data_IF_325035332702
#
_entry.id   IF_325035332702
#
_cell.length_a   1.000
_cell.length_b   1.000
_cell.length_c   1.000
_cell.angle_alpha   90.00
_cell.angle_beta   90.00
_cell.angle_gamma   90.00
#
_symmetry.space_group_name_H-M   'P 1'
#
loop_
_entity.id
_entity.type
_entity.pdbx_description
1 polymer ?
#
# COMPACT_ATOMS: atom_id res chain seq x y z
N UNK A 1 -27.82 -5.15 -4.01
CA UNK A 1 -27.08 -5.59 -3.32
C UNK A 1 -25.46 -4.47 -2.88
N UNK A 2 -25.48 -4.60 -1.58
CA UNK A 2 -24.47 -3.29 -1.20
C UNK A 2 -23.27 -4.02 -0.79
N UNK A 3 -22.01 -3.09 -1.38
CA UNK A 3 -20.24 -3.83 -0.63
C UNK A 3 -20.28 -3.48 0.89
N UNK A 4 -20.17 -4.21 1.54
CA UNK A 4 -19.41 -3.89 3.19
C UNK A 4 -17.84 -3.68 3.27
N UNK A 5 -17.83 -2.47 4.10
CA UNK A 5 -16.21 -2.32 4.61
C UNK A 5 -16.36 -3.21 5.89
N UNK A 6 -15.36 -4.38 5.72
CA UNK A 6 -14.91 -5.12 6.67
C UNK A 6 -13.77 -4.43 7.29
N UNK A 7 -13.47 -3.88 8.52
CA UNK A 7 -11.99 -3.72 8.79
C UNK A 7 -11.14 -4.59 8.79
N UNK A 8 -9.80 -4.13 8.40
CA UNK A 8 -8.96 -5.55 8.64
C UNK A 8 -7.86 -5.04 9.05
N UNK A 9 -7.20 -4.04 9.09
CA UNK A 9 -5.53 -3.55 9.30
C UNK A 9 -5.40 -2.31 8.93
N UNK A 10 -4.91 -1.70 10.10
CA UNK A 10 -4.21 -0.51 9.89
C UNK A 10 -2.67 -0.73 9.41
N UNK A 11 -2.03 0.55 8.72
CA UNK A 11 -0.31 0.35 8.35
C UNK A 11 -0.15 1.43 8.17
N UNK A 12 1.29 1.36 9.37
CA UNK A 12 2.35 2.65 9.15
C UNK A 12 3.85 1.98 8.90
N UNK A 13 4.64 3.00 8.12
CA UNK A 13 5.36 2.85 7.46
C UNK A 13 6.25 4.42 7.34
N UNK A 14 7.56 4.22 7.82
CA UNK A 14 8.40 5.41 7.26
C UNK A 14 8.54 5.55 5.55
N UNK A 15 8.71 6.35 5.44
CA UNK A 15 9.25 6.15 3.57
C UNK A 15 10.89 6.61 3.55
N UNK A 16 11.44 6.00 2.83
CA UNK A 16 13.04 6.45 2.50
C UNK A 16 12.37 8.32 1.53
N UNK A 17 13.02 8.94 1.35
CA UNK A 17 13.31 9.29 -0.09
C UNK A 17 13.28 9.05 -1.24
N UNK A 18 11.90 9.69 -1.85
CA UNK A 18 11.62 8.75 -3.36
C UNK A 18 13.10 8.79 -4.22
N UNK A 19 13.28 7.52 -5.12
CA UNK A 19 14.91 7.42 -5.95
C UNK A 19 14.12 7.86 -7.77
N UNK A 20 14.41 9.14 -7.96
CA UNK A 20 13.95 9.63 -8.89
C UNK A 20 14.66 8.88 -10.51
N UNK A 21 13.59 7.83 -10.74
CA UNK A 21 14.32 7.78 -12.35
C UNK A 21 14.04 8.44 -13.35
N UNK A 22 12.89 9.29 -13.46
CA UNK A 22 12.51 10.57 -14.56
C UNK A 22 11.83 9.89 -15.47
N UNK A 23 11.90 10.77 -16.31
CA UNK A 23 10.80 10.37 -17.44
C UNK A 23 11.14 9.65 -18.44
N UNK A 24 10.49 9.00 -18.75
CA UNK A 24 10.57 7.33 -19.79
C UNK A 24 9.73 7.12 -20.61
N UNK A 25 9.14 5.81 -21.08
CA UNK A 25 8.36 5.35 -21.88
C UNK A 25 7.00 4.87 -20.87
N UNK A 26 7.07 5.12 -19.50
CA UNK A 26 5.78 4.68 -18.69
C UNK A 26 5.11 6.02 -18.42
N UNK A 27 5.99 7.10 -17.99
CA UNK A 27 5.37 8.27 -17.81
C UNK A 27 7.20 9.03 -16.88
N UNK A 28 7.08 9.86 -15.50
CA UNK A 28 7.78 10.14 -14.68
C UNK A 28 7.51 8.97 -13.59
N UNK A 29 8.79 8.05 -13.33
CA UNK A 29 9.49 6.81 -12.68
C UNK A 29 9.71 7.76 -11.14
N UNK A 30 9.24 7.67 -9.75
CA UNK A 30 9.50 7.74 -8.82
C UNK A 30 9.58 6.05 -7.42
N UNK A 31 10.60 5.61 -7.12
CA UNK A 31 10.64 4.68 -6.17
C UNK A 31 10.38 5.24 -4.66
N UNK A 32 9.07 4.67 -4.12
CA UNK A 32 9.30 4.87 -2.90
C UNK A 32 9.69 3.02 -2.27
N UNK A 33 10.21 3.61 -1.28
CA UNK A 33 10.85 2.00 -0.38
C UNK A 33 10.59 2.70 1.16
N UNK A 34 9.86 1.45 1.96
CA UNK A 34 9.25 1.72 3.22
C UNK A 34 10.14 0.06 3.90
N UNK A 35 11.45 0.22 4.92
CA UNK A 35 12.00 -0.61 5.44
C UNK A 35 11.64 -1.12 6.33
N UNK A 36 10.86 -0.11 7.37
CA UNK A 36 10.24 -0.15 8.38
C UNK A 36 8.68 0.46 8.46
N UNK A 37 7.52 -0.58 9.30
CA UNK A 37 6.02 -0.53 9.04
C UNK A 37 5.89 -1.31 9.81
N UNK A 38 4.62 -0.90 10.53
CA UNK A 38 3.94 -2.22 11.25
C UNK A 38 2.55 -2.25 10.61
N UNK A 39 2.05 -2.93 10.70
CA UNK A 39 0.69 -3.46 10.85
C UNK A 39 -0.37 -4.00 11.82
N UNK A 40 -1.51 -3.38 11.99
CA UNK A 40 -1.85 -3.85 13.45
C UNK A 40 -3.44 -3.83 13.04
N UNK A 41 -4.06 -4.72 13.46
CA UNK A 41 -5.31 -4.84 13.42
C UNK A 41 -5.75 -6.69 14.18
N UNK A 42 -7.08 -6.73 14.33
CA UNK A 42 -7.45 -8.11 15.20
C UNK A 42 -6.89 -9.20 14.83
N UNK A 43 -6.77 -9.53 13.32
CA UNK A 43 -6.59 -10.32 12.71
C UNK A 43 -5.65 -10.57 11.55
N UNK A 44 -4.73 -9.82 11.89
CA UNK A 44 -3.37 -9.64 10.54
C UNK A 44 -2.61 -8.29 11.58
N UNK A 45 -1.60 -8.79 12.03
CA UNK A 45 -0.56 -7.87 12.57
C UNK A 45 0.92 -8.03 13.00
N UNK A 46 1.82 -7.51 12.24
CA UNK A 46 3.27 -7.37 12.42
C UNK A 46 4.26 -6.42 11.92
N UNK A 47 5.12 -6.96 11.10
CA UNK A 47 5.64 -5.60 10.77
C UNK A 47 6.21 -6.22 9.25
N UNK A 48 6.36 -4.57 8.30
CA UNK A 48 5.75 -4.60 6.95
C UNK A 48 6.95 -4.18 6.65
N UNK A 49 7.72 -4.44 5.44
CA UNK A 49 8.70 -4.05 4.09
C UNK A 49 7.57 -3.80 3.02
N UNK A 50 8.26 -2.50 2.18
CA UNK A 50 7.18 -2.42 0.80
C UNK A 50 7.88 -1.50 0.11
N UNK A 51 8.16 -1.62 -1.38
CA UNK A 51 8.71 -0.87 -2.44
C UNK A 51 7.24 -0.49 -3.53
N UNK A 52 6.55 0.83 -3.88
CA UNK A 52 6.05 1.24 -4.78
C UNK A 52 7.02 1.90 -5.81
N UNK A 53 6.36 1.01 -7.15
CA UNK A 53 7.04 1.63 -8.22
C UNK A 53 5.81 2.56 -8.94
N UNK A 54 5.85 4.25 -8.36
CA UNK A 54 4.84 4.75 -8.98
C UNK A 54 5.46 5.25 -9.97
N UNK A 55 4.23 5.33 -10.83
CA UNK A 55 4.39 6.41 -12.16
C UNK A 55 3.50 7.48 -12.34
N UNK A 56 3.77 8.94 -12.87
CA UNK A 56 3.24 10.14 -12.62
C UNK A 56 3.01 10.20 -14.48
N UNK A 57 1.52 10.30 -14.92
CA UNK A 57 1.08 10.82 -16.15
C UNK A 57 1.20 11.72 -16.42
N UNK A 58 1.02 12.13 -17.73
CA UNK A 58 0.89 13.77 -18.14
C UNK A 58 0.21 14.62 -17.41
N UNK A 59 -1.33 13.95 -17.33
CA UNK A 59 -2.65 14.52 -17.08
C UNK A 59 -2.43 14.62 -15.46
N UNK A 60 -1.25 14.36 -14.39
CA UNK A 60 -1.46 14.62 -13.75
C UNK A 60 -2.21 13.36 -12.52
N UNK A 61 -1.83 12.09 -13.05
CA UNK A 61 -2.31 11.12 -12.21
C UNK A 61 -1.15 9.94 -12.05
N UNK A 62 -0.63 9.97 -10.61
CA UNK A 62 0.14 9.23 -10.25
C UNK A 62 -0.55 7.90 -9.95
N UNK A 63 -0.05 6.56 -10.49
CA UNK A 63 -0.36 5.20 -10.71
C UNK A 63 0.40 4.22 -9.42
N UNK A 64 -0.04 4.09 -8.46
CA UNK A 64 0.47 3.19 -7.82
C UNK A 64 0.79 1.46 -7.86
N UNK A 65 1.53 1.04 -7.66
CA UNK A 65 1.89 -0.44 -8.21
C UNK A 65 3.06 -0.98 -6.86
N UNK A 66 2.41 -1.28 -5.50
CA UNK A 66 3.27 -1.36 -4.75
C UNK A 66 3.43 -3.09 -3.95
N UNK A 67 4.16 -3.45 -3.90
CA UNK A 67 4.67 -4.92 -3.37
C UNK A 67 4.82 -5.04 -1.98
N UNK A 68 4.48 -5.39 -0.99
CA UNK A 68 4.62 -5.37 0.45
C UNK A 68 4.36 -6.77 1.02
N UNK A 69 5.93 -7.05 2.20
CA UNK A 69 5.50 -7.99 2.42
C UNK A 69 5.13 -7.92 4.45
N UNK A 70 4.70 -8.66 4.71
CA UNK A 70 4.16 -8.84 6.51
C UNK A 70 4.78 -9.83 6.93
N UNK A 71 5.38 -9.54 8.13
CA UNK A 71 5.87 -10.67 8.96
C UNK A 71 5.48 -10.65 9.83
N UNK A 72 4.46 -11.12 10.26
CA UNK A 72 3.61 -11.56 11.48
C UNK A 72 4.00 -11.85 12.51
N UNK A 73 3.44 -11.38 13.58
CA UNK A 73 3.83 -11.53 15.45
C UNK A 73 3.88 -12.49 15.60
N UNK A 74 3.06 -13.69 15.01
CA UNK A 74 3.52 -15.31 15.17
C UNK A 74 3.90 -15.68 14.37
N UNK A 75 5.19 -15.33 13.38
CA UNK A 75 5.67 -15.98 12.26
C UNK A 75 5.48 -16.34 11.20
N UNK A 76 4.00 -15.99 10.71
CA UNK A 76 3.90 -15.82 8.83
C UNK A 76 4.81 -14.79 8.54
N UNK A 77 4.17 -14.90 7.15
CA UNK A 77 4.93 -14.29 5.78
C UNK A 77 3.80 -14.16 5.07
N UNK A 78 3.64 -12.74 4.61
CA UNK A 78 2.33 -12.90 3.75
C UNK A 78 2.28 -11.56 3.04
N UNK A 79 2.35 -11.81 1.31
CA UNK A 79 2.88 -11.25 0.90
C UNK A 79 1.56 -10.57 0.35
N UNK A 80 1.49 -8.99 0.23
CA UNK A 80 0.78 -8.20 -0.57
C UNK A 80 0.85 -7.42 -1.59
N UNK A 81 0.42 -7.16 -2.81
CA UNK A 81 0.61 -6.30 -4.03
C UNK A 81 -0.89 -5.57 -4.18
N UNK A 82 -0.58 -4.20 -4.11
CA UNK A 82 -1.89 -3.37 -4.39
C UNK A 82 -1.44 -2.03 -5.13
N UNK A 83 -2.16 -2.12 -6.20
CA UNK A 83 -2.84 -1.35 -7.21
C UNK A 83 -3.32 0.30 -6.81
N UNK A 84 -3.53 1.24 -7.07
CA UNK A 84 -3.65 2.09 -6.86
C UNK A 84 -3.71 3.62 -7.54
N UNK A 85 -4.41 4.81 -7.00
CA UNK A 85 -4.26 6.33 -7.69
C UNK A 85 -3.96 6.91 -6.60
N UNK A 86 -3.03 8.16 -7.30
CA UNK A 86 -2.97 9.93 -6.31
C UNK A 86 -3.27 10.56 -6.95
N UNK A 87 -4.48 11.69 -6.74
CA UNK A 87 -4.28 12.69 -7.65
C UNK A 87 -3.00 13.93 -7.79
N UNK A 88 -2.48 14.26 -8.80
CA UNK A 88 -1.34 14.70 -8.61
C UNK A 88 -1.63 15.85 -9.56
N UNK A 89 -2.93 16.22 -9.93
CA UNK A 89 -3.37 16.95 -10.52
C UNK A 89 -2.84 18.81 -10.09
N UNK A 90 -2.46 18.51 -9.32
CA UNK A 90 -2.66 20.21 -8.51
C UNK A 90 -1.28 20.27 -8.33
N UNK A 91 -0.38 19.12 -8.35
CA UNK A 91 1.37 19.02 -7.96
C UNK A 91 1.15 17.76 -7.07
N UNK A 92 2.94 17.96 -7.21
CA UNK A 92 2.97 16.49 -6.12
C UNK A 92 3.34 17.07 -4.41
N UNK A 93 3.19 18.25 -4.18
CA UNK A 93 3.32 18.47 -2.49
C UNK A 93 2.26 17.66 -1.62
N UNK A 94 2.76 17.10 -0.56
CA UNK A 94 2.58 16.84 0.65
C UNK A 94 1.80 17.29 1.53
N UNK A 95 0.63 16.68 2.35
CA UNK A 95 0.17 15.25 2.07
C UNK A 95 -0.50 15.22 0.80
N UNK A 96 -0.47 13.90 0.69
CA UNK A 96 -1.61 13.12 -0.66
C UNK A 96 -2.37 12.10 0.12
N UNK A 97 -3.75 12.15 -0.79
CA UNK A 97 -4.46 10.77 -0.03
C UNK A 97 -4.42 9.88 -1.47
N UNK A 98 -4.16 8.39 -0.78
CA UNK A 98 -4.11 7.09 -1.63
C UNK A 98 -5.05 6.33 -2.03
N UNK A 99 -5.74 5.91 -3.15
CA UNK A 99 -6.57 4.64 -2.95
C UNK A 99 -6.30 3.72 -3.45
N UNK A 100 -6.31 2.44 -2.78
CA UNK A 100 -5.53 1.34 -3.12
C UNK A 100 -6.25 0.02 -3.00
N UNK A 101 -6.34 -0.93 -3.82
CA UNK A 101 -6.94 -2.59 -3.84
C UNK A 101 -5.96 -3.65 -3.50
N UNK A 102 -5.42 -3.81 -2.71
CA UNK A 102 -4.74 -5.09 -2.11
C UNK A 102 -5.30 -6.08 -1.96
N UNK A 103 -4.20 -7.03 -2.64
CA UNK A 103 -4.65 -8.80 -2.95
C UNK A 103 -3.33 -9.43 -1.98
N UNK A 104 -4.43 -10.47 -1.43
CA UNK A 104 -2.90 -11.27 -0.58
C UNK A 104 -2.56 -12.61 -0.92
N UNK A 105 -1.48 -12.82 -0.74
CA UNK A 105 -1.02 -14.21 -1.02
C UNK A 105 0.37 -14.78 0.33
N UNK A 106 -0.48 -16.28 0.67
CA UNK A 106 0.41 -16.90 1.78
C UNK A 106 -0.13 -18.57 1.86
N UNK A 107 1.66 -18.64 1.54
CA UNK A 107 1.45 -20.47 2.30
C UNK A 107 0.97 -20.46 3.36
N UNK A 108 1.17 -20.04 4.37
CA UNK A 108 0.84 -20.35 6.29
C UNK A 108 -0.65 -20.69 5.71
N UNK A 109 -1.50 -21.63 6.63
CA UNK A 109 -2.49 -22.00 6.41
C UNK A 109 -3.26 -21.18 7.76
N UNK A 110 -3.02 -20.29 8.80
CA UNK A 110 -3.52 -20.11 9.85
C UNK A 110 -3.95 -18.24 8.90
N UNK A 111 -3.63 -18.01 7.63
CA UNK A 111 -3.54 -17.24 7.10
C UNK A 111 -3.98 -17.10 5.62
N UNK A 112 -4.68 -18.81 5.24
CA UNK A 112 -4.68 -18.52 3.86
C UNK A 112 -6.39 -18.04 3.55
N UNK A 113 -7.08 -17.75 4.52
CA UNK A 113 -8.24 -17.16 4.22
C UNK A 113 -7.95 -15.70 3.56
N UNK A 114 -6.69 -15.02 3.84
CA UNK A 114 -6.38 -13.96 3.25
C UNK A 114 -5.96 -13.99 1.40
N UNK A 115 -5.99 -15.24 1.01
CA UNK A 115 -5.51 -15.71 -0.32
C UNK A 115 -7.14 -15.62 -1.03
N UNK A 116 -8.11 -15.39 -0.07
CA UNK A 116 -9.74 -15.72 -1.15
C UNK A 116 -10.38 -14.03 -0.31
N UNK A 117 -10.02 -12.87 0.02
CA UNK A 117 -10.58 -12.00 0.41
C UNK A 117 -10.22 -10.54 -1.03
N UNK A 118 -11.18 -10.16 -1.32
CA UNK A 118 -10.67 -8.82 -2.13
C UNK A 118 -10.48 -7.39 -0.79
N UNK A 119 -9.33 -6.88 -0.69
CA UNK A 119 -9.33 -5.24 0.03
C UNK A 119 -9.17 -4.22 -0.48
N UNK A 120 -9.67 -3.35 0.18
CA UNK A 120 -9.72 -1.60 -0.64
C UNK A 120 -8.98 -0.76 0.56
N UNK A 121 -8.23 -0.35 0.33
CA UNK A 121 -7.40 1.02 1.42
C UNK A 121 -8.01 2.55 0.86
N UNK A 122 -7.65 2.97 2.18
CA UNK A 122 -7.15 4.57 1.86
C UNK A 122 -5.80 4.48 2.90
N UNK A 123 -5.24 5.47 2.36
CA UNK A 123 -3.92 6.32 2.70
C UNK A 123 -3.30 7.23 2.93
N UNK A 124 -2.95 7.82 3.60
CA UNK A 124 -2.01 9.15 3.06
C UNK A 124 -0.73 9.45 3.45
N UNK A 125 0.06 9.98 2.51
CA UNK A 125 1.06 10.15 2.57
C UNK A 125 1.71 11.50 2.85
N UNK A 126 2.25 11.46 4.28
CA UNK A 126 2.38 12.76 4.55
C UNK A 126 4.03 13.41 4.38
N UNK A 127 3.62 15.12 4.87
CA UNK A 127 5.12 15.45 4.49
C UNK A 127 6.39 14.91 5.18
N UNK A 128 6.75 14.32 6.22
CA UNK A 128 7.66 13.77 6.55
C UNK A 128 7.79 12.23 5.92
N UNK A 129 7.07 12.18 5.09
CA UNK A 129 6.93 10.86 4.51
C UNK A 129 6.65 9.46 5.25
N UNK A 130 5.82 9.93 6.14
CA UNK A 130 5.17 9.01 7.09
C UNK A 130 3.95 8.54 5.94
N UNK A 131 3.96 6.88 6.50
CA UNK A 131 2.77 6.81 5.03
C UNK A 131 1.77 5.96 6.67
N UNK A 132 0.49 6.41 6.45
CA UNK A 132 -0.35 5.98 6.94
C UNK A 132 -1.54 5.14 5.93
N UNK A 133 -2.72 3.90 6.53
CA UNK A 133 -3.37 3.19 5.87
C UNK A 133 -4.59 2.43 6.53
N UNK A 134 -5.51 2.57 6.15
CA UNK A 134 -6.56 1.98 6.76
C UNK A 134 -6.83 0.47 5.53
N UNK A 135 -7.19 -0.13 5.62
CA UNK A 135 -7.19 -1.33 4.56
C UNK A 135 -8.71 -1.99 5.23
N UNK A 136 -9.31 -2.74 4.66
CA UNK A 136 -11.04 -3.08 4.90
C UNK A 136 -10.80 -3.93 3.50
N UNK A 137 -11.59 -5.10 4.18
CA UNK A 137 -12.23 -6.33 3.20
C UNK A 137 -13.55 -6.36 2.94
N UNK A 138 -13.60 -6.51 1.48
CA UNK A 138 -14.86 -6.50 0.82
C UNK A 138 -15.63 -7.47 1.07
N UNK A 139 -16.94 -7.69 1.33
CA UNK A 139 -18.64 -8.55 1.55
C UNK A 139 -19.23 -8.24 0.58
#
# INVERSE_FOLDING_TARGET
MAIELVPLCTMRAQLKPPIEVGTGPAGTRLIFEAEKGEVDGDRLSGEVTSADWLVVGPEGTATIDARTTFRTHDGAVVFAQYHGRMDVSEGMDLPKTIYVTPRFETGDERYAWLNRIQAVGKGTVHEDLTLDHEWYELR
#
